data_IF_189901750435
#
_entry.id   IF_189901750435
#
_cell.length_a   1.000
_cell.length_b   1.000
_cell.length_c   1.000
_cell.angle_alpha   90.00
_cell.angle_beta   90.00
_cell.angle_gamma   90.00
#
_symmetry.space_group_name_H-M   'P 1'
#
loop_
_entity.id
_entity.type
_entity.pdbx_description
1 polymer ?
#
# COMPACT_ATOMS: atom_id res chain seq x y z
N UNK A 1 11.07 -3.75 -13.41
CA UNK A 1 10.39 -4.54 -12.61
C UNK A 1 9.03 -5.71 -13.20
N UNK A 2 8.95 -6.92 -12.98
CA UNK A 2 8.14 -7.59 -12.83
C UNK A 2 6.88 -7.84 -12.03
N UNK A 3 6.17 -7.49 -11.99
CA UNK A 3 4.56 -7.92 -11.12
C UNK A 3 3.59 -9.18 -11.19
N UNK A 4 3.94 -9.79 -9.82
CA UNK A 4 2.89 -11.12 -10.46
C UNK A 4 2.32 -11.09 -8.63
N UNK A 5 1.28 -12.09 -8.79
CA UNK A 5 0.31 -12.44 -7.26
C UNK A 5 1.88 -13.39 -6.30
N UNK A 6 1.23 -12.98 -5.66
CA UNK A 6 2.31 -13.36 -4.30
C UNK A 6 2.09 -15.13 -4.41
N UNK A 7 3.07 -15.99 -4.27
CA UNK A 7 2.79 -17.29 -3.54
C UNK A 7 3.31 -17.86 -2.62
N UNK A 8 2.77 -18.80 -1.63
CA UNK A 8 2.76 -18.98 -0.38
C UNK A 8 4.38 -19.22 -0.25
N UNK A 9 5.07 -19.71 -1.23
CA UNK A 9 6.66 -20.19 -1.14
C UNK A 9 7.20 -18.41 -1.25
N UNK A 10 6.95 -17.05 -1.42
CA UNK A 10 7.21 -16.07 -1.35
C UNK A 10 7.43 -15.79 0.05
N UNK A 11 6.63 -15.91 1.09
CA UNK A 11 6.09 -15.72 2.75
C UNK A 11 7.51 -15.77 3.31
N UNK A 12 8.63 -16.37 3.22
CA UNK A 12 9.41 -15.88 3.82
C UNK A 12 10.42 -14.83 3.37
N UNK A 13 10.62 -14.48 2.34
CA UNK A 13 11.40 -13.51 1.36
C UNK A 13 10.19 -12.12 1.86
N UNK A 14 8.93 -12.36 2.10
CA UNK A 14 7.79 -11.03 1.76
C UNK A 14 7.92 -10.81 3.42
N UNK A 15 8.17 -11.68 4.63
CA UNK A 15 8.71 -11.24 5.81
C UNK A 15 9.31 -10.27 6.11
N UNK A 16 10.61 -10.83 5.34
CA UNK A 16 12.30 -9.91 5.67
C UNK A 16 11.69 -8.31 4.96
N UNK A 17 10.79 -8.61 3.99
CA UNK A 17 10.53 -7.23 3.13
C UNK A 17 9.94 -6.13 4.18
N UNK A 18 9.01 -7.09 4.86
CA UNK A 18 8.07 -5.89 5.58
C UNK A 18 8.85 -5.56 6.56
N UNK A 19 10.08 -6.21 7.26
CA UNK A 19 10.57 -5.44 8.38
C UNK A 19 11.40 -5.00 8.27
N UNK A 20 12.04 -5.32 6.68
CA UNK A 20 12.88 -3.75 5.88
C UNK A 20 12.22 -2.76 6.16
N UNK A 21 11.00 -2.59 5.59
CA UNK A 21 10.12 -1.47 5.37
C UNK A 21 9.91 -1.22 6.72
N UNK A 22 9.42 -1.80 7.80
CA UNK A 22 9.13 -1.39 8.87
C UNK A 22 10.71 -0.67 9.41
N UNK A 23 11.91 -0.77 9.38
CA UNK A 23 12.61 -0.20 9.99
C UNK A 23 13.17 0.75 9.05
N UNK A 24 13.24 1.19 7.94
CA UNK A 24 12.91 2.15 7.31
C UNK A 24 12.21 3.53 7.41
N UNK A 25 10.76 3.01 7.68
CA UNK A 25 9.78 3.80 8.46
C UNK A 25 10.13 4.69 9.77
N UNK A 26 10.95 3.94 10.28
CA UNK A 26 11.36 4.19 12.05
C UNK A 26 12.49 5.30 11.93
N UNK A 27 13.55 4.79 10.56
CA UNK A 27 14.89 5.87 10.58
C UNK A 27 14.05 7.14 9.91
N UNK A 28 13.05 7.20 8.91
CA UNK A 28 12.49 8.36 8.60
C UNK A 28 11.64 9.23 8.80
N UNK A 29 11.60 8.62 10.63
CA UNK A 29 10.53 9.45 11.26
C UNK A 29 8.92 8.88 11.06
N UNK A 30 8.90 7.73 10.81
CA UNK A 30 7.63 7.37 10.91
C UNK A 30 7.61 5.93 11.70
N UNK A 31 7.13 5.58 12.93
CA UNK A 31 7.36 4.98 13.79
C UNK A 31 6.28 4.30 14.12
N UNK A 32 4.75 4.88 13.75
CA UNK A 32 3.48 4.66 14.33
C UNK A 32 3.21 4.18 13.32
N UNK A 33 2.74 4.43 12.11
CA UNK A 33 2.66 3.56 11.20
C UNK A 33 1.96 2.29 10.79
N UNK A 34 2.82 1.54 11.08
CA UNK A 34 3.14 -0.49 11.30
C UNK A 34 3.86 -0.64 12.62
N UNK A 35 2.80 -1.22 13.32
CA UNK A 35 3.79 -1.23 14.96
C UNK A 35 4.89 -2.91 14.73
N UNK A 36 5.28 -3.27 15.36
CA UNK A 36 5.98 -4.27 15.41
C UNK A 36 4.92 -5.51 15.00
N UNK A 37 5.76 -6.59 14.23
CA UNK A 37 4.69 -7.76 13.85
C UNK A 37 3.76 -7.12 12.75
N UNK A 38 3.34 -6.51 12.83
CA UNK A 38 2.34 -5.92 11.17
C UNK A 38 3.52 -5.54 9.88
N UNK A 39 2.52 -6.28 9.10
CA UNK A 39 1.41 -7.08 8.53
C UNK A 39 1.69 -8.54 9.39
N UNK A 40 0.56 -9.15 9.98
CA UNK A 40 0.62 -10.24 10.93
C UNK A 40 0.99 -11.50 9.40
N UNK A 41 1.36 -12.82 9.70
CA UNK A 41 1.48 -13.78 8.99
C UNK A 41 0.01 -14.45 8.38
N UNK A 42 -0.65 -13.96 9.57
CA UNK A 42 -2.13 -14.40 8.97
C UNK A 42 -3.22 -13.80 8.14
N UNK A 43 -2.61 -12.46 8.03
CA UNK A 43 -3.05 -11.49 7.12
C UNK A 43 -2.71 -11.78 5.58
N UNK A 44 -0.91 -11.89 5.60
CA UNK A 44 -0.03 -11.82 4.46
C UNK A 44 -1.07 -13.35 4.20
N UNK A 45 -1.17 -14.67 4.73
CA UNK A 45 -1.93 -15.41 4.11
C UNK A 45 -3.28 -15.55 3.36
N UNK A 46 -3.82 -14.31 4.34
CA UNK A 46 -5.46 -14.19 3.92
C UNK A 46 -5.29 -13.52 2.03
N UNK A 47 -4.51 -12.15 2.54
CA UNK A 47 -4.19 -12.18 1.55
C UNK A 47 -3.90 -12.57 -0.57
N UNK A 48 -2.79 -13.46 -0.34
CA UNK A 48 -2.32 -14.70 -0.93
C UNK A 48 -3.50 -15.60 -1.42
N UNK A 49 -4.12 -16.06 0.16
CA UNK A 49 -5.79 -16.80 -0.73
C UNK A 49 -6.44 -16.56 -1.76
N UNK A 50 -6.94 -15.26 -1.15
CA UNK A 50 -7.89 -14.32 -1.69
C UNK A 50 -7.26 -13.53 -2.82
N UNK A 51 -6.19 -13.80 -3.30
CA UNK A 51 -5.66 -13.14 -4.68
C UNK A 51 -5.23 -11.69 -4.82
N UNK A 52 -5.25 -11.06 -3.84
CA UNK A 52 -5.44 -10.02 -3.16
C UNK A 52 -3.67 -9.62 -3.61
N UNK A 53 -2.47 -10.08 -2.95
CA UNK A 53 -1.07 -9.95 -3.09
C UNK A 53 -0.51 -10.09 -4.43
N UNK A 54 0.40 -8.97 -3.93
CA UNK A 54 1.35 -8.92 -5.56
C UNK A 54 3.18 -8.82 -4.90
N UNK A 55 3.76 -9.26 -5.64
CA UNK A 55 5.20 -8.52 -5.34
C UNK A 55 6.19 -8.19 -6.91
N UNK A 56 6.40 -7.17 -6.22
CA UNK A 56 7.64 -6.98 -7.78
C UNK A 56 9.01 -7.66 -7.53
N UNK A 57 9.44 -7.90 -8.73
CA UNK A 57 10.76 -8.88 -9.13
C UNK A 57 11.57 -7.77 -9.62
N UNK A 58 12.93 -8.09 -9.16
CA UNK A 58 13.90 -7.29 -10.21
C UNK A 58 13.98 -8.06 -11.68
N UNK A 59 15.20 -8.04 -12.43
CA UNK A 59 15.80 -8.90 -12.97
C UNK A 59 16.03 -10.08 -13.15
N UNK A 60 16.39 -10.29 -11.86
CA UNK A 60 17.40 -11.40 -11.10
C UNK A 60 15.88 -12.18 -10.65
N UNK A 61 14.87 -11.75 -10.69
CA UNK A 61 13.70 -12.66 -9.78
C UNK A 61 13.53 -12.60 -8.54
N UNK A 62 14.62 -11.12 -7.97
CA UNK A 62 14.33 -10.85 -6.22
C UNK A 62 13.60 -10.05 -5.76
N UNK A 63 12.64 -10.08 -4.88
CA UNK A 63 11.74 -9.59 -4.10
C UNK A 63 12.20 -8.41 -4.34
N UNK A 64 11.57 -6.61 -4.63
CA UNK A 64 12.30 -5.62 -4.23
C UNK A 64 10.83 -5.19 -3.72
N UNK A 65 9.90 -5.50 -4.03
CA UNK A 65 8.24 -4.81 -3.78
C UNK A 65 6.80 -5.30 -3.34
N UNK A 66 6.20 -5.22 -2.49
CA UNK A 66 4.97 -6.06 -2.48
C UNK A 66 3.74 -5.05 -2.31
N UNK A 67 2.57 -5.07 -2.83
CA UNK A 67 1.50 -4.39 -2.26
C UNK A 67 0.14 -5.57 -1.72
N UNK A 68 -1.22 -5.03 -1.15
CA UNK A 68 -2.13 -5.87 -1.61
C UNK A 68 -3.36 -4.59 -2.39
N UNK A 69 -4.00 -5.47 -3.65
CA UNK A 69 -4.55 -4.79 -4.31
C UNK A 69 -6.53 -5.12 -3.90
N UNK A 70 -6.92 -4.37 -3.71
CA UNK A 70 -8.32 -4.82 -2.68
C UNK A 70 -9.68 -4.26 -3.51
N UNK A 71 -10.51 -4.89 -4.14
CA UNK A 71 -11.85 -4.36 -4.95
C UNK A 71 -12.97 -4.25 -3.83
N UNK A 72 -13.90 -3.67 -4.09
CA UNK A 72 -15.05 -3.54 -3.20
C UNK A 72 -14.65 -2.07 -1.94
N UNK A 73 -15.80 -2.06 -1.09
CA UNK A 73 -15.49 -0.93 -0.44
C UNK A 73 -15.14 -1.53 0.83
N UNK A 74 -13.86 -0.29 1.31
CA UNK A 74 -13.12 -0.47 2.12
C UNK A 74 -14.11 0.26 3.39
N UNK A 75 -14.46 -0.74 4.66
CA UNK A 75 -15.04 -0.16 5.52
C UNK A 75 -14.30 1.13 6.41
N UNK A 76 -13.19 1.50 6.47
CA UNK A 76 -12.09 2.37 7.13
C UNK A 76 -12.53 3.61 6.26
N UNK A 77 -12.65 3.78 4.74
CA UNK A 77 -13.31 4.25 3.65
C UNK A 77 -14.95 5.14 3.42
N UNK A 78 -15.76 4.43 4.57
CA UNK A 78 -16.85 5.13 4.51
C UNK A 78 -17.26 6.46 5.51
N UNK A 79 -15.91 6.93 5.86
CA UNK A 79 -16.08 8.18 6.46
C UNK A 79 -14.55 9.04 6.08
N UNK A 80 -14.74 10.06 6.68
CA UNK A 80 -14.02 10.57 5.70
C UNK A 80 -13.84 12.65 6.08
N UNK A 81 -12.95 12.97 6.53
CA UNK A 81 -12.86 14.18 7.21
C UNK A 81 -12.51 14.99 6.87
N UNK A 82 -13.03 16.36 5.86
CA UNK A 82 -12.46 17.31 4.71
C UNK A 82 -12.59 17.17 3.57
N UNK A 83 -12.47 17.53 2.58
CA UNK A 83 -12.62 17.28 1.10
C UNK A 83 -13.91 16.75 0.81
N UNK A 84 -13.91 15.17 1.25
CA UNK A 84 -14.27 13.87 0.98
C UNK A 84 -13.63 13.38 -0.24
N UNK A 85 -14.04 12.01 -1.11
CA UNK A 85 -13.67 11.30 -2.00
C UNK A 85 -14.13 12.45 -3.10
N UNK A 86 -13.88 12.30 -4.41
CA UNK A 86 -14.35 13.21 -5.38
C UNK A 86 -15.55 12.23 -6.34
N UNK A 87 -15.86 10.76 -5.83
CA UNK A 87 -16.39 9.90 -6.54
C UNK A 87 -17.12 8.90 -5.80
N UNK A 88 -18.26 8.27 -5.92
CA UNK A 88 -19.35 7.18 -5.22
C UNK A 88 -19.00 5.94 -5.95
N UNK A 89 -18.33 5.77 -7.55
CA UNK A 89 -18.14 4.40 -8.12
C UNK A 89 -17.05 3.74 -7.33
N UNK A 90 -17.08 2.65 -7.85
CA UNK A 90 -16.48 1.42 -7.23
C UNK A 90 -14.79 1.85 -7.54
N UNK A 91 -13.80 1.04 -6.71
CA UNK A 91 -12.79 1.28 -6.61
C UNK A 91 -11.86 0.30 -6.02
N UNK A 92 -10.63 0.31 -5.96
CA UNK A 92 -9.58 -0.35 -5.56
C UNK A 92 -8.81 0.44 -4.60
N UNK A 93 -8.10 -0.66 -3.54
CA UNK A 93 -7.70 0.08 -2.25
C UNK A 93 -5.97 -0.37 -2.81
N UNK A 94 -5.29 0.49 -3.02
CA UNK A 94 -3.46 -0.16 -2.83
C UNK A 94 -3.75 0.28 -0.66
N UNK A 95 -3.27 -1.60 -0.66
CA UNK A 95 -3.18 -1.45 0.66
C UNK A 95 -1.59 -2.34 1.02
N UNK A 96 -0.52 -2.08 2.05
CA UNK A 96 0.36 -2.18 2.37
C UNK A 96 1.14 -2.30 1.55
N UNK A 97 1.77 -1.50 1.15
CA UNK A 97 2.49 -0.90 0.04
C UNK A 97 4.05 -0.82 0.66
N UNK A 98 5.22 -1.74 0.13
CA UNK A 98 6.19 -1.69 0.75
C UNK A 98 7.19 -2.12 -0.11
N UNK A 99 8.43 -1.81 -0.03
CA UNK A 99 9.81 -1.89 -0.99
C UNK A 99 10.92 -2.12 0.16
N UNK A 100 12.04 -2.02 -0.68
CA UNK A 100 13.12 -2.53 0.56
C UNK A 100 15.01 -1.85 -0.27
N UNK A 101 13.96 -1.22 -0.91
CA UNK A 101 15.18 0.01 -1.04
C UNK A 101 16.01 -0.18 -2.47
N UNK A 102 15.73 -1.54 -2.72
CA UNK A 102 16.48 -2.21 -4.01
C UNK A 102 16.60 -1.60 -5.52
N UNK A 103 15.41 -1.30 -5.02
CA UNK A 103 14.67 -0.63 -7.09
C UNK A 103 14.59 0.48 -7.09
N UNK A 104 14.40 1.20 -7.84
CA UNK A 104 14.17 2.73 -7.70
C UNK A 104 12.38 2.16 -8.48
N UNK A 105 11.22 3.30 -8.46
CA UNK A 105 10.28 3.16 -8.94
C UNK A 105 9.68 2.05 -8.53
N UNK A 106 9.20 1.67 -7.07
CA UNK A 106 8.30 0.51 -6.63
C UNK A 106 6.85 1.12 -6.75
N UNK A 107 7.08 2.02 -5.75
CA UNK A 107 5.56 2.86 -5.84
C UNK A 107 5.17 3.09 -7.27
N UNK A 108 5.32 3.78 -8.14
CA UNK A 108 5.13 4.32 -9.30
C UNK A 108 4.11 2.76 -10.14
N UNK A 109 5.48 1.68 -10.01
CA UNK A 109 5.15 0.45 -10.37
C UNK A 109 3.65 0.14 -9.89
N UNK A 110 3.32 0.05 -8.48
CA UNK A 110 2.45 -0.48 -8.24
C UNK A 110 1.31 0.37 -8.09
N UNK A 111 1.58 2.12 -8.52
CA UNK A 111 0.39 2.65 -8.92
C UNK A 111 -0.21 2.43 -10.36
N UNK A 112 0.87 2.24 -11.18
CA UNK A 112 0.73 2.07 -12.81
C UNK A 112 -0.08 -0.02 -13.16
N UNK A 113 0.05 0.08 -12.10
CA UNK A 113 -0.44 -1.67 -12.16
C UNK A 113 -1.95 -1.45 -11.39
N UNK A 114 -2.32 -1.00 -10.66
CA UNK A 114 -3.25 -0.62 -10.11
C UNK A 114 -4.54 0.25 -10.83
N UNK A 115 -3.75 1.22 -11.27
CA UNK A 115 -4.38 2.16 -12.14
C UNK A 115 -5.20 0.94 -14.08
N UNK A 116 -4.09 -0.05 -14.19
CA UNK A 116 -4.44 -0.94 -15.41
C UNK A 116 -5.32 -1.99 -14.85
N UNK A 117 -5.81 -2.18 -13.36
CA UNK A 117 -6.67 -2.90 -13.17
C UNK A 117 -8.37 -2.17 -12.90
N UNK A 118 -7.99 -1.54 -12.41
CA UNK A 118 -9.40 0.10 -12.26
C UNK A 118 -9.32 0.98 -12.43
N UNK A 119 -9.84 1.83 -12.85
CA UNK A 119 -9.95 3.61 -12.88
C UNK A 119 -10.07 4.20 -12.12
N UNK A 120 -10.47 3.57 -10.78
CA UNK A 120 -10.65 4.75 -9.78
C UNK A 120 -10.04 3.89 -8.21
N UNK A 121 -8.40 4.50 -8.37
CA UNK A 121 -7.37 4.07 -7.39
C UNK A 121 -7.93 4.92 -6.04
N UNK A 122 -8.26 4.15 -4.53
CA UNK A 122 -7.53 4.90 -3.38
C UNK A 122 -6.30 4.61 -3.16
N UNK A 123 -5.97 5.27 -1.92
CA UNK A 123 -5.07 4.82 -0.59
C UNK A 123 -4.76 5.97 0.35
N UNK A 124 -3.93 5.31 1.44
CA UNK A 124 -4.13 5.84 2.58
C UNK A 124 -2.45 6.06 2.94
N UNK A 125 -2.20 6.61 3.77
CA UNK A 125 -0.88 6.77 4.36
C UNK A 125 -0.66 7.66 6.07
N UNK A 126 0.35 7.31 6.44
CA UNK A 126 0.58 8.13 8.01
C UNK A 126 0.90 9.25 7.63
N UNK A 127 1.18 10.49 8.15
CA UNK A 127 1.05 11.80 8.25
C UNK A 127 2.89 11.88 8.63
N UNK A 128 3.04 11.09 8.90
CA UNK A 128 4.86 10.89 8.99
C UNK A 128 5.70 10.12 7.63
N UNK A 129 4.74 9.71 7.17
CA UNK A 129 5.70 9.26 6.06
C UNK A 129 5.45 9.92 4.78
N UNK A 130 6.58 10.60 4.88
CA UNK A 130 6.91 11.75 3.54
C UNK A 130 6.87 11.46 2.42
N UNK A 131 8.28 10.00 2.49
CA UNK A 131 8.18 9.53 1.29
C UNK A 131 6.99 8.75 0.74
N UNK A 132 6.36 7.92 1.18
CA UNK A 132 5.21 7.88 0.21
C UNK A 132 4.00 9.17 -0.02
N UNK A 133 3.64 10.14 0.88
CA UNK A 133 3.25 11.37 0.22
C UNK A 133 3.69 12.11 -0.59
N UNK A 134 5.07 12.08 -0.82
CA UNK A 134 5.49 12.63 -2.07
C UNK A 134 5.12 11.63 -3.30
N UNK A 135 5.39 10.62 -2.94
CA UNK A 135 5.43 9.49 -4.27
C UNK A 135 3.83 9.27 -5.09
N UNK A 136 2.83 9.50 -3.63
CA UNK A 136 1.21 9.63 -3.93
C UNK A 136 1.02 11.08 -4.92
N UNK A 137 1.27 11.91 -4.24
CA UNK A 137 1.34 13.18 -4.74
C UNK A 137 1.86 13.51 -6.52
N UNK A 138 3.06 13.03 -6.70
CA UNK A 138 4.07 13.09 -7.66
C UNK A 138 3.16 12.08 -8.86
N UNK A 139 2.83 11.03 -8.17
CA UNK A 139 2.02 10.35 -9.47
C UNK A 139 0.82 10.73 -10.25
N UNK A 140 -0.31 12.15 -9.13
CA UNK A 140 -1.30 12.79 -9.60
C UNK A 140 -2.44 12.46 -9.02
N UNK A 141 -2.21 11.39 -7.39
CA UNK A 141 -3.39 11.43 -6.04
C UNK A 141 -3.53 12.79 -6.16
N UNK A 142 -4.55 12.95 -5.72
CA UNK A 142 -5.22 14.11 -4.56
C UNK A 142 -5.82 13.73 -3.60
N UNK A 143 -5.44 14.81 -2.14
CA UNK A 143 -5.24 14.67 -0.99
C UNK A 143 -6.83 14.66 -0.96
N UNK A 144 -7.85 14.10 0.01
CA UNK A 144 -9.59 14.38 -0.17
C UNK A 144 -9.52 14.29 1.64
N UNK A 145 -8.60 14.20 2.32
CA UNK A 145 -8.95 14.16 3.69
C UNK A 145 -8.02 13.47 4.94
N UNK A 146 -8.75 12.87 6.24
CA UNK A 146 -8.59 12.09 6.86
C UNK A 146 -9.32 11.22 6.81
N UNK A 147 -9.19 9.72 7.12
CA UNK A 147 -9.63 8.89 7.68
C UNK A 147 -8.86 8.04 8.73
N UNK A 148 -9.68 7.37 9.89
CA UNK A 148 -9.81 6.59 10.91
C UNK A 148 -9.56 5.24 10.81
N UNK A 149 -8.49 4.46 11.59
CA UNK A 149 -8.56 2.88 11.22
C UNK A 149 -9.19 2.82 12.74
N UNK A 150 -9.67 1.21 12.82
CA UNK A 150 -10.09 0.97 13.53
C UNK A 150 -9.86 1.42 15.21
N UNK A 151 -8.46 1.45 15.16
CA UNK A 151 -8.11 1.68 16.61
C UNK A 151 -8.01 3.23 16.86
N UNK A 152 -8.32 3.90 15.93
CA UNK A 152 -8.88 5.37 15.82
C UNK A 152 -7.94 6.35 15.30
N UNK A 153 -6.93 5.67 14.84
CA UNK A 153 -5.54 6.48 14.36
C UNK A 153 -6.15 7.10 13.54
N UNK A 154 -5.24 8.32 12.97
CA UNK A 154 -5.52 9.13 11.84
C UNK A 154 -4.78 8.64 10.43
N UNK A 155 -5.24 8.83 9.46
CA UNK A 155 -4.33 8.12 8.04
C UNK A 155 -5.06 9.24 6.91
N UNK A 156 -3.88 9.56 6.13
CA UNK A 156 -4.21 10.95 5.19
C UNK A 156 -4.56 9.76 4.14
N UNK A 157 -5.81 10.27 3.84
CA UNK A 157 -6.31 9.85 2.36
C UNK A 157 -6.27 10.50 0.79
N UNK A 158 -6.11 9.83 -0.36
CA UNK A 158 -6.09 9.84 -1.70
C UNK A 158 -6.96 9.28 -2.32
N UNK A 159 -7.05 10.20 -3.86
CA UNK A 159 -7.30 9.17 -4.92
C UNK A 159 -6.83 9.47 -5.80
N UNK A 160 -7.10 8.85 -6.73
CA UNK A 160 -7.31 8.89 -8.82
C UNK A 160 -8.49 8.62 -9.30
N UNK A 161 -8.24 9.33 -10.35
CA UNK A 161 -9.74 8.71 -10.85
C UNK A 161 -9.14 9.12 -12.80
#
# INVERSE_FOLDING_TARGET
>A
MRIRQTENQDLPALMTLYEQARAFMRAQGNPNQWPDGYPPLSLLEADIAQGHSYVLEDEDGQLVGTFALIGGQDPTYGQIAGLGWRSTSPYVTLHRLAANGKARGVARAAFDFAKSVWPHVRIDTHSQNLPMQQAILAYGFQERGTIYLQDGSPRQAYDYL
#
